data_IF_740535259936
#
_entry.id   IF_740535259936
#
_cell.length_a   1.000
_cell.length_b   1.000
_cell.length_c   1.000
_cell.angle_alpha   90.00
_cell.angle_beta   90.00
_cell.angle_gamma   90.00
#
_symmetry.space_group_name_H-M   'P 1'
#
loop_
_entity.id
_entity.type
_entity.pdbx_description
1 polymer ?
#
# COMPACT_ATOMS: atom_id res chain seq x y z
N UNK A 1 -45.89 28.45 51.41
CA UNK A 1 -47.01 29.31 50.81
C UNK A 1 -46.68 29.58 49.49
N UNK A 2 -47.07 29.36 48.11
CA UNK A 2 -47.02 29.57 46.91
C UNK A 2 -46.01 28.83 45.83
N UNK A 3 -45.65 27.67 45.51
CA UNK A 3 -45.15 27.32 43.95
C UNK A 3 -45.66 28.09 43.20
N UNK A 4 -44.58 28.52 42.34
CA UNK A 4 -44.74 28.85 41.09
C UNK A 4 -43.97 28.18 39.86
N UNK A 5 -45.00 27.02 39.38
CA UNK A 5 -44.78 26.34 38.08
C UNK A 5 -44.94 27.15 36.95
N UNK A 6 -43.70 27.67 36.18
CA UNK A 6 -43.99 27.80 35.02
C UNK A 6 -43.87 27.32 33.53
N UNK A 7 -44.80 26.78 33.52
CA UNK A 7 -45.46 26.06 32.23
C UNK A 7 -44.74 26.88 30.83
N UNK A 8 -43.74 26.30 29.88
CA UNK A 8 -43.44 27.19 28.57
C UNK A 8 -43.52 25.98 27.51
N UNK A 9 -44.02 26.15 26.97
CA UNK A 9 -45.10 25.52 25.54
C UNK A 9 -43.25 25.11 24.79
N UNK A 10 -43.31 23.88 23.70
CA UNK A 10 -43.01 23.46 22.74
C UNK A 10 -42.19 24.64 21.76
N UNK A 11 -41.59 25.55 21.27
CA UNK A 11 -41.57 26.24 19.64
C UNK A 11 -40.93 25.28 18.71
N UNK A 12 -42.42 25.21 17.72
CA UNK A 12 -42.31 24.12 16.52
C UNK A 12 -41.31 24.40 15.76
N UNK A 13 -40.18 23.10 15.06
CA UNK A 13 -39.28 23.11 14.20
C UNK A 13 -40.16 23.74 12.69
N UNK A 14 -39.48 24.75 12.12
CA UNK A 14 -40.23 25.28 10.31
C UNK A 14 -39.65 24.06 9.70
N UNK A 15 -40.78 23.41 9.04
CA UNK A 15 -40.37 22.54 7.62
C UNK A 15 -40.04 22.78 6.94
N UNK A 16 -39.00 22.79 6.12
CA UNK A 16 -38.34 22.71 4.71
C UNK A 16 -39.23 22.36 3.63
N UNK A 17 -39.64 22.52 2.45
CA UNK A 17 -40.16 22.14 1.90
C UNK A 17 -39.16 20.95 0.45
N UNK A 18 -39.89 19.69 0.45
CA UNK A 18 -39.34 18.71 -0.49
C UNK A 18 -39.66 19.51 -2.14
N UNK A 19 -38.40 20.05 -2.97
CA UNK A 19 -38.54 19.92 -4.13
C UNK A 19 -38.16 18.84 -4.96
N UNK A 20 -39.01 18.01 -5.64
CA UNK A 20 -39.21 17.73 -6.88
C UNK A 20 -40.16 17.18 -7.50
N UNK A 21 -40.44 16.88 -8.80
CA UNK A 21 -38.87 16.09 -9.80
C UNK A 21 -38.97 17.00 -10.88
N UNK A 22 -38.64 16.80 -11.90
CA UNK A 22 -38.51 16.14 -13.05
C UNK A 22 -37.73 15.72 -14.45
N UNK A 23 -37.88 14.64 -15.04
CA UNK A 23 -37.61 13.75 -16.19
C UNK A 23 -37.56 14.59 -17.13
N UNK A 24 -37.07 14.13 -18.34
CA UNK A 24 -37.15 14.21 -20.03
C UNK A 24 -36.13 15.33 -20.58
N UNK A 25 -35.28 15.41 -21.68
CA UNK A 25 -35.92 13.88 -22.65
C UNK A 25 -34.26 13.94 -23.63
N UNK A 26 -34.28 13.10 -24.43
CA UNK A 26 -33.08 12.66 -25.62
C UNK A 26 -33.56 13.62 -26.62
N UNK A 27 -32.59 14.17 -27.67
CA UNK A 27 -32.61 13.41 -28.76
C UNK A 27 -31.20 13.17 -29.32
N UNK A 28 -31.14 12.30 -30.23
CA UNK A 28 -31.01 11.56 -31.34
C UNK A 28 -30.10 12.40 -32.69
N UNK A 29 -29.28 11.85 -33.02
CA UNK A 29 -28.50 11.88 -34.32
C UNK A 29 -27.95 12.89 -35.17
N UNK A 30 -27.15 12.82 -36.02
CA UNK A 30 -26.47 13.34 -37.18
C UNK A 30 -25.50 13.47 -36.85
N UNK A 31 -24.40 12.69 -38.39
CA UNK A 31 -23.89 12.45 -39.22
C UNK A 31 -23.59 13.59 -40.37
N UNK A 32 -22.00 13.39 -40.24
CA UNK A 32 -21.62 13.20 -41.20
C UNK A 32 -21.28 14.75 -42.15
N UNK A 33 -19.93 15.21 -42.91
CA UNK A 33 -19.50 14.24 -43.69
C UNK A 33 -17.78 14.20 -43.74
N UNK A 34 -17.28 13.57 -44.16
CA UNK A 34 -15.81 13.18 -44.70
C UNK A 34 -15.06 14.50 -45.28
N UNK A 35 -13.72 14.15 -45.18
CA UNK A 35 -12.63 14.91 -46.22
C UNK A 35 -11.93 13.74 -46.12
N UNK A 36 -11.56 13.22 -47.98
CA UNK A 36 -10.78 12.41 -48.20
C UNK A 36 -9.61 13.48 -48.64
N UNK A 37 -8.29 12.74 -48.19
CA UNK A 37 -6.88 13.19 -48.93
C UNK A 37 -6.29 11.94 -49.08
N UNK A 38 -6.59 11.47 -50.20
CA UNK A 38 -5.40 10.32 -50.26
C UNK A 38 -4.59 11.28 -51.89
N UNK A 39 -3.08 10.82 -51.94
CA UNK A 39 -2.41 9.78 -52.09
C UNK A 39 -0.86 10.87 -52.54
N UNK A 40 0.45 10.14 -52.00
CA UNK A 40 1.22 8.61 -53.07
C UNK A 40 2.00 8.55 -52.03
N UNK A 41 2.40 7.48 -52.36
CA UNK A 41 3.64 6.29 -52.23
C UNK A 41 5.13 6.95 -52.24
N UNK A 42 6.20 6.56 -51.61
CA UNK A 42 7.13 5.74 -51.73
C UNK A 42 7.76 4.95 -50.96
N UNK A 43 7.98 3.75 -51.58
CA UNK A 43 8.54 2.30 -50.80
C UNK A 43 10.17 2.36 -50.55
N UNK A 44 11.04 2.47 -49.67
CA UNK A 44 12.10 1.58 -49.29
C UNK A 44 12.41 0.46 -48.55
N UNK A 45 11.95 -0.52 -49.07
CA UNK A 45 13.09 -2.01 -48.35
C UNK A 45 14.41 -1.65 -47.95
N UNK A 46 14.83 -1.36 -46.63
CA UNK A 46 16.16 -2.30 -46.04
C UNK A 46 15.78 -3.68 -45.44
N UNK A 47 16.16 -4.81 -45.48
CA UNK A 47 16.32 -6.20 -45.03
C UNK A 47 17.92 -5.45 -43.88
N UNK A 48 17.96 -6.17 -42.93
CA UNK A 48 19.08 -6.14 -42.54
C UNK A 48 18.45 -7.40 -41.57
N UNK A 49 19.76 -7.99 -40.85
CA UNK A 49 20.14 -9.33 -40.55
C UNK A 49 20.14 -9.87 -39.15
N UNK A 50 19.79 -10.68 -38.95
CA UNK A 50 20.23 -11.78 -37.46
C UNK A 50 21.38 -11.24 -37.14
N UNK A 51 21.56 -11.06 -35.61
CA UNK A 51 22.63 -11.67 -34.74
C UNK A 51 21.54 -11.92 -33.33
N UNK A 52 21.24 -13.47 -33.40
CA UNK A 52 20.85 -13.72 -32.11
C UNK A 52 22.20 -14.18 -31.31
N UNK A 53 22.62 -13.75 -30.26
CA UNK A 53 23.68 -14.76 -29.03
C UNK A 53 23.05 -15.21 -27.73
N UNK A 54 23.42 -16.26 -27.54
CA UNK A 54 22.98 -17.03 -26.33
C UNK A 54 23.44 -16.42 -25.38
N UNK A 55 22.37 -17.00 -24.42
CA UNK A 55 22.79 -16.30 -22.78
C UNK A 55 23.27 -17.66 -21.87
N UNK A 56 24.38 -17.46 -21.23
CA UNK A 56 24.62 -18.55 -20.20
C UNK A 56 23.80 -18.37 -18.80
N UNK A 57 22.53 -20.02 -18.82
CA UNK A 57 21.72 -20.01 -17.75
C UNK A 57 22.70 -20.85 -16.83
N UNK A 58 22.90 -19.96 -15.77
CA UNK A 58 23.58 -20.62 -14.93
C UNK A 58 22.68 -20.90 -13.63
N UNK A 59 21.89 -22.22 -13.75
CA UNK A 59 21.18 -22.44 -12.63
C UNK A 59 22.21 -22.95 -11.59
N UNK A 60 22.28 -21.87 -10.56
CA UNK A 60 22.37 -22.50 -9.28
C UNK A 60 21.46 -22.14 -8.40
N UNK A 61 21.13 -23.87 -7.72
CA UNK A 61 20.66 -24.51 -6.88
C UNK A 61 20.29 -23.68 -5.72
N UNK A 62 18.89 -23.80 -5.06
CA UNK A 62 18.12 -23.66 -3.68
C UNK A 62 18.71 -25.08 -3.42
N UNK A 63 19.20 -23.80 -1.66
CA UNK A 63 19.03 -25.34 -1.00
C UNK A 63 20.58 -24.46 0.37
N UNK A 64 19.25 -24.36 1.51
CA UNK A 64 19.78 -24.80 3.09
C UNK A 64 20.62 -23.37 3.27
N UNK A 65 19.94 -22.07 3.93
CA UNK A 65 20.48 -21.32 4.82
C UNK A 65 19.25 -20.62 5.67
N UNK A 66 17.71 -20.42 5.89
CA UNK A 66 17.25 -19.80 6.72
C UNK A 66 16.62 -20.07 7.94
N UNK A 67 16.91 -21.21 8.28
CA UNK A 67 16.39 -21.42 9.67
C UNK A 67 16.57 -20.47 10.55
N UNK A 68 18.11 -20.48 10.97
CA UNK A 68 18.32 -19.44 12.01
C UNK A 68 17.96 -17.96 12.00
N UNK A 69 18.06 -16.98 10.69
CA UNK A 69 16.96 -16.01 11.09
C UNK A 69 15.95 -16.32 11.18
N UNK A 70 15.15 -17.43 10.30
CA UNK A 70 13.52 -17.45 10.50
C UNK A 70 12.80 -17.34 12.02
N UNK A 71 13.50 -18.09 12.93
CA UNK A 71 13.83 -18.50 14.28
C UNK A 71 14.05 -17.14 15.06
N UNK A 72 14.82 -16.61 14.67
CA UNK A 72 14.88 -15.21 15.39
C UNK A 72 14.29 -14.13 15.18
N UNK A 73 13.86 -13.92 13.93
CA UNK A 73 12.62 -12.85 13.69
C UNK A 73 11.11 -13.60 14.25
N UNK A 74 11.07 -14.90 14.15
CA UNK A 74 9.69 -15.31 15.07
C UNK A 74 9.70 -15.27 16.32
N UNK A 75 11.02 -15.20 16.99
CA UNK A 75 11.15 -15.24 18.22
C UNK A 75 10.92 -13.41 19.51
N UNK A 76 11.45 -12.42 18.08
CA UNK A 76 11.39 -11.21 18.04
C UNK A 76 9.78 -11.03 17.78
N UNK A 77 9.20 -11.05 17.13
CA UNK A 77 7.65 -11.07 16.87
C UNK A 77 6.72 -11.51 17.91
N UNK A 78 6.79 -12.52 18.93
CA UNK A 78 6.15 -13.23 19.66
C UNK A 78 5.28 -12.23 20.55
N UNK A 79 5.88 -10.96 20.94
CA UNK A 79 5.06 -10.41 21.71
C UNK A 79 4.12 -8.90 21.07
N UNK A 80 4.65 -8.83 19.55
CA UNK A 80 4.31 -7.91 18.58
C UNK A 80 2.39 -8.13 19.00
N UNK A 81 2.17 -6.41 18.75
CA UNK A 81 0.72 -6.48 18.80
C UNK A 81 0.30 -5.18 17.50
N UNK A 82 -0.68 -5.38 16.42
CA UNK A 82 -1.05 -4.42 15.78
C UNK A 82 -1.89 -4.09 15.49
N UNK A 83 -2.93 -2.68 15.94
CA UNK A 83 -4.01 -2.21 15.39
C UNK A 83 -4.89 -2.01 14.38
N UNK A 84 -6.25 -2.97 14.20
CA UNK A 84 -6.97 -2.69 12.79
C UNK A 84 -7.94 -1.22 13.43
N UNK A 85 -8.28 -1.01 11.82
CA UNK A 85 -9.00 0.40 12.11
C UNK A 85 -10.54 0.45 12.81
N UNK A 86 -10.61 -0.54 13.62
CA UNK A 86 -11.16 -0.89 14.75
C UNK A 86 -10.74 -0.44 16.30
N UNK A 87 -9.32 -0.45 15.92
CA UNK A 87 -8.84 -0.17 17.22
C UNK A 87 -8.84 -1.27 18.11
N UNK A 88 -8.50 -2.60 17.48
CA UNK A 88 -8.62 -4.23 18.28
C UNK A 88 -7.23 -3.99 18.20
N UNK A 89 -6.31 -4.51 18.90
CA UNK A 89 -4.97 -4.85 19.12
C UNK A 89 -4.98 -6.48 18.86
N UNK A 90 -4.29 -7.01 17.57
CA UNK A 90 -3.75 -7.94 17.00
C UNK A 90 -2.97 -8.78 17.09
N UNK A 91 -2.37 -10.04 17.88
CA UNK A 91 -1.22 -10.29 17.87
C UNK A 91 -0.48 -10.61 16.28
N UNK A 92 0.65 -9.94 15.86
CA UNK A 92 1.25 -10.08 14.67
C UNK A 92 1.30 -10.86 14.17
N UNK A 93 1.09 -12.30 14.35
CA UNK A 93 1.29 -13.81 14.07
C UNK A 93 0.37 -13.66 13.11
N UNK A 94 -1.19 -13.55 13.75
CA UNK A 94 -2.57 -13.70 13.50
C UNK A 94 -2.90 -13.07 11.95
N UNK A 95 -1.66 -12.22 11.54
CA UNK A 95 -2.14 -12.04 9.59
C UNK A 95 -1.94 -12.99 9.29
N UNK A 96 -1.31 -13.74 9.46
CA UNK A 96 -0.40 -15.32 8.28
C UNK A 96 -0.41 -16.04 9.24
N UNK A 97 -1.20 -16.92 10.31
CA UNK A 97 -0.88 -18.16 10.85
C UNK A 97 -1.76 -18.70 10.49
N UNK A 98 -3.03 -18.31 9.46
CA UNK A 98 -3.83 -19.53 9.17
C UNK A 98 -4.15 -19.14 7.62
N UNK A 99 -3.29 -18.85 6.54
CA UNK A 99 -3.14 -18.13 5.63
C UNK A 99 -2.02 -17.56 5.01
N UNK A 100 -1.16 -17.84 3.90
CA UNK A 100 -0.27 -16.89 3.20
C UNK A 100 -0.79 -15.64 3.50
N UNK A 101 0.47 -14.53 3.75
CA UNK A 101 -0.32 -12.94 3.78
C UNK A 101 1.66 -12.22 2.99
N UNK A 102 1.67 -11.41 2.16
CA UNK A 102 2.06 -10.30 2.01
C UNK A 102 2.28 -8.98 2.51
N UNK A 103 2.93 -8.75 3.57
CA UNK A 103 3.24 -8.08 4.55
C UNK A 103 3.53 -6.73 4.01
N UNK A 104 2.90 -5.23 3.70
CA UNK A 104 3.52 -4.55 3.65
C UNK A 104 4.17 -3.48 5.01
N UNK A 105 5.49 -3.25 5.18
CA UNK A 105 5.65 -2.44 6.07
C UNK A 105 6.13 -1.14 5.05
N UNK A 106 4.99 -0.07 5.82
CA UNK A 106 5.12 1.12 5.45
C UNK A 106 6.26 2.44 6.27
N UNK A 107 6.77 2.99 5.89
CA UNK A 107 7.64 3.99 6.95
C UNK A 107 6.94 4.60 7.55
N UNK A 108 5.32 5.29 6.73
CA UNK A 108 4.32 5.99 7.33
C UNK A 108 3.08 5.99 6.55
N UNK A 109 2.13 6.11 7.23
CA UNK A 109 1.00 6.28 6.05
C UNK A 109 0.91 7.94 4.93
N UNK A 110 1.51 8.66 5.41
CA UNK A 110 1.80 9.95 4.67
C UNK A 110 2.55 9.76 3.57
N UNK A 111 3.44 9.01 3.27
CA UNK A 111 4.30 8.54 2.56
C UNK A 111 4.13 8.19 1.15
N UNK A 112 4.77 9.38 0.04
CA UNK A 112 4.61 8.98 -1.16
C UNK A 112 4.69 7.84 -1.92
N UNK A 113 6.15 7.66 -1.28
CA UNK A 113 6.89 6.08 -1.89
C UNK A 113 5.85 4.82 -1.68
N UNK A 114 5.53 5.14 -0.20
CA UNK A 114 4.92 3.65 0.30
C UNK A 114 3.35 3.64 -0.16
N UNK A 115 2.77 4.58 -0.38
CA UNK A 115 1.63 4.83 -1.47
C UNK A 115 1.75 4.35 -3.12
N UNK A 116 2.97 4.55 -3.37
CA UNK A 116 3.05 3.93 -4.64
C UNK A 116 3.53 2.41 -4.50
N UNK A 117 3.94 2.41 -3.50
CA UNK A 117 4.05 0.52 -3.11
C UNK A 117 2.76 0.09 -3.31
N UNK A 118 2.41 0.30 -2.48
CA UNK A 118 0.90 -0.08 -1.88
C UNK A 118 -0.36 0.00 -3.03
N UNK A 119 -0.42 0.91 -3.89
CA UNK A 119 -1.26 0.60 -5.36
C UNK A 119 -0.64 -0.39 -6.16
N UNK A 120 0.62 -0.71 -6.23
CA UNK A 120 1.09 -1.61 -7.32
C UNK A 120 0.84 -3.16 -6.80
N UNK A 121 1.00 -3.20 -5.55
CA UNK A 121 0.55 -4.51 -4.85
C UNK A 121 -0.67 -5.01 -4.57
N UNK A 122 -1.68 -3.81 -4.58
CA UNK A 122 -3.05 -4.05 -4.90
C UNK A 122 -3.88 -4.03 -6.13
N UNK A 123 -2.90 -3.59 -7.32
CA UNK A 123 -2.97 -3.88 -8.32
C UNK A 123 -3.01 -5.19 -8.82
N UNK A 124 -2.19 -6.25 -7.91
CA UNK A 124 -1.88 -7.45 -7.92
C UNK A 124 -2.90 -8.24 -6.76
N UNK A 125 -3.40 -7.32 -6.44
CA UNK A 125 -4.41 -8.75 -5.29
C UNK A 125 -5.25 -9.88 -5.74
N UNK A 126 -6.25 -9.43 -7.06
CA UNK A 126 -6.51 -10.62 -7.56
C UNK A 126 -5.81 -12.02 -7.35
N UNK A 127 -4.83 -11.69 -8.17
CA UNK A 127 -3.37 -12.85 -8.21
C UNK A 127 -3.19 -13.85 -6.31
N UNK A 128 -3.03 -12.86 -5.74
CA UNK A 128 -2.68 -13.07 -4.39
C UNK A 128 -4.16 -13.81 -3.78
N UNK A 129 -5.06 -12.93 -3.82
CA UNK A 129 -6.58 -13.65 -3.63
C UNK A 129 -6.88 -15.30 -4.61
N UNK A 130 -6.29 -15.34 -5.26
CA UNK A 130 -6.25 -16.50 -6.62
C UNK A 130 -5.65 -17.28 -5.88
N UNK A 131 -4.24 -17.22 -5.20
CA UNK A 131 -3.30 -18.21 -4.28
C UNK A 131 -4.11 -18.40 -2.67
N UNK A 132 -4.91 -17.86 -2.23
CA UNK A 132 -5.18 -17.74 -0.99
C UNK A 132 -4.37 -16.76 0.05
N UNK A 133 -3.65 -16.16 -0.75
CA UNK A 133 -2.93 -15.02 0.24
C UNK A 133 -2.89 -14.12 0.11
N UNK A 134 -2.89 -13.16 1.19
CA UNK A 134 -3.32 -11.79 1.93
C UNK A 134 -2.48 -10.70 1.22
N UNK A 135 -3.34 -9.46 1.43
CA UNK A 135 -2.58 -8.27 0.85
C UNK A 135 -2.91 -7.35 2.60
N UNK A 136 -1.45 -7.18 3.32
CA UNK A 136 -1.75 -6.64 4.39
C UNK A 136 -0.62 -5.48 4.02
N UNK A 137 -0.95 -4.52 4.97
CA UNK A 137 -0.17 -2.75 5.32
C UNK A 137 -0.32 -2.18 6.48
N UNK A 138 1.20 -2.59 6.96
CA UNK A 138 1.28 -2.15 8.53
C UNK A 138 2.72 -0.94 8.49
N UNK A 139 1.70 0.33 8.84
CA UNK A 139 2.61 1.46 9.32
C UNK A 139 2.67 1.76 10.65
N UNK A 140 4.13 2.59 10.90
CA UNK A 140 3.67 3.12 12.57
C UNK A 140 2.90 4.84 12.55
N UNK A 141 2.16 4.80 13.30
CA UNK A 141 1.34 5.64 14.12
C UNK A 141 0.21 4.97 14.55
N UNK A 142 -0.50 5.97 14.77
CA UNK A 142 -2.20 5.90 15.09
C UNK A 142 -3.51 5.20 14.35
N UNK A 143 -4.81 4.66 14.98
CA UNK A 143 -5.58 4.09 14.46
C UNK A 143 -6.22 4.91 13.30
N UNK A 144 -6.02 6.45 13.99
CA UNK A 144 -6.91 7.12 13.09
C UNK A 144 -6.08 7.97 11.76
N UNK A 145 -4.96 7.41 11.69
CA UNK A 145 -3.93 7.90 10.32
C UNK A 145 -3.65 6.63 9.60
N UNK A 146 -3.95 5.41 10.14
CA UNK A 146 -4.51 4.03 9.32
C UNK A 146 -6.03 4.43 8.31
N UNK A 147 -6.57 4.79 9.33
CA UNK A 147 -8.31 5.11 8.77
C UNK A 147 -7.99 6.16 7.65
N UNK A 148 -7.63 7.29 8.31
CA UNK A 148 -7.28 8.31 7.15
C UNK A 148 -6.85 7.66 5.79
N UNK A 149 -5.69 6.93 5.97
CA UNK A 149 -5.13 6.10 5.09
C UNK A 149 -5.84 5.22 4.00
N UNK A 150 -6.46 4.46 4.41
CA UNK A 150 -7.65 3.90 4.21
C UNK A 150 -8.21 4.59 3.25
N UNK A 151 -9.30 5.73 3.99
CA UNK A 151 -10.54 6.69 2.98
C UNK A 151 -9.49 7.16 1.87
N UNK A 152 -8.21 7.17 1.88
CA UNK A 152 -8.35 7.97 1.08
C UNK A 152 -7.50 7.54 -0.43
N UNK A 153 -7.17 6.33 0.09
CA UNK A 153 -6.39 5.51 -0.61
C UNK A 153 -7.44 4.68 -1.63
N UNK A 154 -8.24 3.96 -0.70
CA UNK A 154 -9.46 3.27 -0.69
C UNK A 154 -8.42 1.67 -1.09
N UNK A 155 -7.74 1.57 -0.12
CA UNK A 155 -6.68 0.41 -0.41
C UNK A 155 -7.74 -1.16 -0.33
N UNK A 156 -7.29 -2.17 -1.09
CA UNK A 156 -7.93 -3.06 -1.43
C UNK A 156 -7.58 -4.44 -0.40
N UNK A 157 -6.41 -4.33 0.41
CA UNK A 157 -5.65 -5.06 0.94
C UNK A 157 -6.21 -4.47 2.93
N UNK A 158 -5.41 -5.47 3.51
CA UNK A 158 -5.81 -5.21 5.26
C UNK A 158 -5.14 -4.23 5.59
N UNK A 159 -5.51 -2.95 6.44
CA UNK A 159 -4.67 -2.12 6.72
C UNK A 159 -4.37 -2.21 8.38
N UNK A 160 -3.55 -2.05 9.25
CA UNK A 160 -3.19 -1.86 10.54
C UNK A 160 -2.09 -0.76 10.93
N UNK A 161 -2.23 -0.48 12.30
CA UNK A 161 -1.54 0.58 12.65
C UNK A 161 -0.19 -0.17 13.78
N UNK A 162 1.12 0.40 13.76
CA UNK A 162 1.62 0.03 14.83
C UNK A 162 1.92 1.27 15.63
N UNK A 163 1.20 1.92 16.52
CA UNK A 163 1.43 2.90 17.39
C UNK A 163 2.53 2.95 18.21
N UNK A 164 3.59 2.04 18.65
CA UNK A 164 4.59 1.29 19.16
C UNK A 164 5.65 1.09 18.82
N UNK A 165 5.63 1.04 17.53
CA UNK A 165 6.70 0.67 16.51
C UNK A 165 7.58 -0.55 16.64
N UNK A 166 6.57 -1.59 17.86
CA UNK A 166 7.18 -2.84 17.80
C UNK A 166 7.40 -3.37 16.78
N UNK A 167 6.58 -3.70 15.45
CA UNK A 167 7.22 -4.88 14.68
C UNK A 167 8.40 -3.97 13.69
N UNK A 168 8.20 -2.89 13.83
CA UNK A 168 9.60 -2.29 13.15
C UNK A 168 10.94 -2.36 13.67
N UNK A 169 11.00 -2.29 15.31
CA UNK A 169 11.78 -2.82 16.27
C UNK A 169 12.62 -4.17 16.35
N UNK A 170 11.49 -5.00 16.48
CA UNK A 170 11.59 -6.47 16.27
C UNK A 170 12.13 -7.09 14.97
N UNK A 171 11.52 -6.42 13.93
CA UNK A 171 12.06 -6.74 12.16
C UNK A 171 13.44 -5.76 12.18
N UNK A 172 13.58 -5.10 12.89
CA UNK A 172 15.31 -4.87 12.55
C UNK A 172 15.27 -3.77 11.70
N UNK A 173 14.29 -2.75 10.98
CA UNK A 173 14.26 -2.46 9.76
C UNK A 173 14.84 -1.01 10.42
N UNK A 174 15.68 -0.83 8.93
CA UNK A 174 16.49 0.58 8.51
C UNK A 174 16.06 1.59 9.48
N UNK A 175 17.05 2.50 9.81
CA UNK A 175 16.73 4.44 10.60
C UNK A 175 17.79 4.89 10.35
N UNK A 176 17.17 5.98 9.97
CA UNK A 176 18.31 7.04 10.29
C UNK A 176 17.78 8.17 8.96
N UNK A 177 18.72 9.52 9.24
CA UNK A 177 18.13 10.21 8.10
C UNK A 177 19.28 10.06 6.63
N UNK A 178 20.04 9.66 6.90
CA UNK A 178 21.27 8.62 5.73
C UNK A 178 20.49 7.50 4.74
N UNK A 179 20.02 6.94 5.64
CA UNK A 179 18.80 6.18 4.86
C UNK A 179 17.45 6.69 4.08
N UNK A 180 16.88 8.11 4.66
CA UNK A 180 16.12 8.61 4.37
C UNK A 180 16.29 9.41 2.96
N UNK A 181 17.15 10.01 3.31
CA UNK A 181 17.68 11.33 2.47
C UNK A 181 18.76 11.14 1.36
N UNK A 182 18.49 9.94 0.44
CA UNK A 182 19.51 9.58 -0.22
C UNK A 182 19.63 10.15 -1.61
N UNK A 183 20.32 10.70 -2.63
CA UNK A 183 19.98 11.36 -4.01
C UNK A 183 18.79 10.10 -4.86
N UNK A 184 19.13 8.60 -4.79
CA UNK A 184 17.83 7.44 -4.45
C UNK A 184 16.57 7.79 -4.17
N UNK A 185 16.60 8.18 -3.22
CA UNK A 185 14.67 8.50 -2.75
C UNK A 185 14.44 9.70 -3.15
N UNK A 186 15.51 10.77 -3.52
CA UNK A 186 15.12 11.94 -3.88
C UNK A 186 14.75 11.88 -5.27
N UNK A 187 14.76 11.23 -6.30
CA UNK A 187 14.83 10.52 -7.66
C UNK A 187 13.61 9.98 -7.74
N UNK A 188 13.63 8.60 -6.97
CA UNK A 188 11.97 8.20 -6.78
C UNK A 188 10.95 9.08 -6.56
N UNK A 189 10.72 9.86 -5.39
CA UNK A 189 9.91 10.84 -5.02
C UNK A 189 9.41 11.44 -6.47
N UNK A 190 10.57 12.23 -7.17
CA UNK A 190 10.39 12.97 -8.39
C UNK A 190 9.98 11.83 -9.43
N UNK A 191 9.73 10.63 -9.41
CA UNK A 191 9.65 9.87 -10.44
C UNK A 191 8.04 9.48 -9.82
N UNK A 192 7.54 9.48 -8.81
CA UNK A 192 6.36 9.32 -8.15
C UNK A 192 5.56 10.28 -8.58
N UNK A 193 6.13 11.64 -8.13
CA UNK A 193 5.56 12.42 -8.58
C UNK A 193 5.07 13.14 -10.18
N UNK A 194 5.79 12.82 -10.88
CA UNK A 194 5.44 12.30 -12.49
C UNK A 194 4.20 11.56 -12.97
N UNK A 195 4.44 10.79 -12.26
CA UNK A 195 3.38 9.35 -12.08
C UNK A 195 2.24 10.03 -11.60
N UNK A 196 2.21 11.14 -10.84
CA UNK A 196 0.66 11.88 -10.48
C UNK A 196 0.25 11.47 -8.58
N UNK A 197 1.40 10.28 -8.18
CA UNK A 197 1.69 9.78 -6.62
C UNK A 197 1.96 11.44 -5.72
N UNK A 198 1.19 11.54 -4.71
CA UNK A 198 1.56 12.74 -4.12
C UNK A 198 1.73 12.52 -2.31
N UNK A 199 2.87 12.95 -2.03
CA UNK A 199 2.55 13.03 -0.19
C UNK A 199 1.76 13.52 0.32
N UNK A 200 0.67 12.89 1.28
CA UNK A 200 0.20 13.23 2.31
C UNK A 200 0.69 14.04 3.40
N UNK A 201 1.01 14.96 3.24
CA UNK A 201 1.26 16.03 4.53
C UNK A 201 0.62 16.15 5.58
N UNK A 202 -0.94 16.03 5.40
CA UNK A 202 -0.84 15.92 7.28
C UNK A 202 -0.85 14.79 7.63
N UNK A 203 -0.70 13.66 7.37
CA UNK A 203 -0.44 12.74 7.69
C UNK A 203 1.30 12.11 8.09
N UNK A 204 1.72 13.02 6.92
CA UNK A 204 3.36 13.36 7.22
C UNK A 204 4.41 14.02 8.60
N UNK A 205 2.90 14.82 8.87
CA UNK A 205 3.54 15.81 9.58
C UNK A 205 2.70 16.25 11.05
N UNK A 206 2.09 14.91 11.23
CA UNK A 206 1.37 14.27 12.49
C UNK A 206 2.68 13.87 13.54
N UNK A 207 2.74 14.38 14.64
CA UNK A 207 3.55 14.20 15.54
C UNK A 207 4.39 12.78 16.05
N UNK A 208 3.52 11.98 15.67
CA UNK A 208 4.32 10.22 15.86
C UNK A 208 5.26 10.22 14.45
N UNK A 209 4.77 10.72 13.54
CA UNK A 209 5.26 10.45 12.00
C UNK A 209 6.77 11.27 12.12
N UNK A 210 6.30 12.69 12.83
CA UNK A 210 7.46 13.21 12.59
C UNK A 210 8.42 12.78 13.74
N UNK A 211 8.10 12.43 14.82
CA UNK A 211 9.47 12.14 16.11
C UNK A 211 10.15 10.55 15.80
N UNK A 212 9.00 9.50 15.19
CA UNK A 212 9.76 8.65 15.46
C UNK A 212 9.55 8.19 13.81
N UNK A 213 8.57 8.24 12.79
CA UNK A 213 8.20 7.91 11.63
C UNK A 213 9.01 8.36 10.19
N UNK A 214 9.16 9.33 10.56
CA UNK A 214 10.27 9.93 9.29
C UNK A 214 11.79 9.82 8.89
N UNK A 215 11.89 9.00 9.82
CA UNK A 215 13.60 8.03 9.81
C UNK A 215 13.18 6.40 9.63
N UNK A 216 12.36 5.93 9.73
CA UNK A 216 12.38 4.87 9.76
C UNK A 216 12.04 3.82 8.59
N UNK A 217 13.04 3.25 8.41
CA UNK A 217 12.53 2.46 6.78
C UNK A 217 11.47 1.30 7.19
N UNK A 218 11.23 0.57 5.58
CA UNK A 218 10.12 -0.08 6.02
C UNK A 218 10.67 -1.51 4.70
N UNK A 219 9.96 -2.15 4.60
CA UNK A 219 10.05 -3.29 3.87
C UNK A 219 8.81 -4.52 2.95
N UNK A 220 9.33 -5.84 3.02
CA UNK A 220 8.01 -6.68 2.68
C UNK A 220 8.59 -8.24 3.29
N UNK A 221 7.38 -8.46 3.86
CA UNK A 221 7.43 -9.45 4.44
C UNK A 221 6.89 -10.66 3.86
N UNK A 222 6.79 -11.79 3.06
CA UNK A 222 6.01 -12.68 3.05
C UNK A 222 6.30 -14.22 3.83
N UNK A 223 5.22 -14.11 4.66
CA UNK A 223 4.90 -14.94 5.58
C UNK A 223 3.28 -15.99 5.37
N UNK A 224 3.38 -17.41 6.19
CA UNK A 224 2.31 -18.01 6.72
C UNK A 224 2.50 -18.94 5.50
N UNK A 225 1.46 -20.15 5.55
CA UNK A 225 0.71 -20.88 6.63
C UNK A 225 1.47 -20.75 7.45
N UNK A 226 1.54 -20.60 9.08
CA UNK A 226 2.56 -20.82 9.91
C UNK A 226 2.91 -19.71 10.69
N UNK A 227 3.45 -19.78 11.59
CA UNK A 227 3.78 -18.30 12.33
C UNK A 227 5.70 -18.49 12.48
N UNK A 228 6.08 -19.76 11.81
CA UNK A 228 7.70 -19.32 11.59
C UNK A 228 8.17 -19.42 9.99
N UNK A 229 6.82 -19.74 9.12
CA UNK A 229 6.65 -19.98 7.54
C UNK A 229 7.17 -18.49 6.99
N UNK A 230 8.18 -17.82 7.24
CA UNK A 230 8.93 -16.72 6.36
C UNK A 230 9.29 -17.39 5.16
N UNK A 231 8.97 -16.84 3.57
CA UNK A 231 9.46 -17.63 2.41
C UNK A 231 9.76 -16.28 1.55
N UNK A 232 9.86 -15.01 2.37
CA UNK A 232 10.72 -14.15 1.64
C UNK A 232 10.49 -12.41 2.44
N UNK A 233 11.55 -11.94 2.31
CA UNK A 233 11.86 -10.81 3.61
C UNK A 233 13.09 -10.11 3.01
N UNK A 234 12.35 -8.80 2.51
CA UNK A 234 13.36 -7.59 1.94
C UNK A 234 13.23 -6.31 3.03
N UNK A 235 14.13 -5.94 3.54
CA UNK A 235 14.14 -4.80 4.65
C UNK A 235 14.58 -3.49 3.18
N UNK A 236 14.28 -2.70 3.36
CA UNK A 236 14.64 -1.51 2.64
C UNK A 236 15.99 -0.62 3.18
N UNK A 237 16.14 -0.63 2.28
CA UNK A 237 17.99 -0.05 2.65
C UNK A 237 18.21 1.26 2.61
N UNK A 238 16.84 2.25 2.42
CA UNK A 238 16.68 3.43 1.86
C UNK A 238 15.44 3.98 1.53
N UNK A 239 15.19 5.37 1.21
CA UNK A 239 13.36 5.30 1.28
C UNK A 239 13.26 5.05 -0.17
N UNK A 240 12.38 4.25 -0.58
CA UNK A 240 11.93 3.99 -2.02
C UNK A 240 12.96 2.74 -2.38
N UNK A 241 13.42 1.85 -1.88
CA UNK A 241 14.02 0.98 -1.97
C UNK A 241 13.28 -0.07 -2.26
N UNK A 242 12.32 -0.04 -3.38
CA UNK A 242 11.18 -0.97 -3.35
C UNK A 242 11.70 -2.77 -4.22
N UNK A 243 11.62 -3.71 -3.40
CA UNK A 243 12.03 -4.76 -4.09
C UNK A 243 11.25 -5.17 -5.50
N UNK A 244 11.34 -5.97 -6.42
CA UNK A 244 11.07 -6.37 -7.88
C UNK A 244 9.51 -7.04 -7.04
N UNK A 245 7.97 -6.48 -7.48
CA UNK A 245 6.93 -7.25 -7.41
C UNK A 245 6.62 -8.29 -8.24
N UNK A 246 7.51 -9.00 -8.88
CA UNK A 246 7.19 -10.13 -9.35
C UNK A 246 8.04 -11.53 -8.29
N UNK A 247 9.20 -11.23 -7.91
CA UNK A 247 9.85 -11.81 -6.61
C UNK A 247 8.18 -12.13 -5.69
N UNK A 248 8.40 -10.58 -4.80
CA UNK A 248 6.81 -10.84 -3.96
C UNK A 248 5.93 -11.73 -4.33
N UNK A 249 5.17 -12.12 -5.68
CA UNK A 249 4.46 -12.76 -5.91
C UNK A 249 4.91 -14.12 -6.19
N UNK A 250 5.72 -14.38 -6.49
CA UNK A 250 6.76 -15.59 -6.55
C UNK A 250 6.65 -16.46 -5.35
N UNK A 251 7.08 -14.96 -4.23
CA UNK A 251 7.16 -15.97 -3.28
C UNK A 251 5.68 -16.20 -2.35
N UNK A 252 4.67 -15.25 -2.57
CA UNK A 252 3.48 -15.77 -1.92
C UNK A 252 2.42 -16.86 -2.81
N UNK A 253 2.70 -16.51 -3.67
CA UNK A 253 1.35 -17.11 -5.12
C UNK A 253 1.59 -18.15 -6.35
N UNK A 254 3.16 -19.08 -5.84
CA UNK A 254 3.28 -20.09 -6.22
C UNK A 254 3.31 -21.36 -5.87
#
# INVERSE_FOLDING_TARGET
MAMNLAITTPLTAPRLPLIRPSASAHPRNSCYPTMIVSTYHTKKSCRFSRFLSPIPSTVSSSGIASTASDEDITSSLEKVEVYDLMGKAIPIFDLWRDRKAVVAFARHFGCVLCRKRADILASKKDLMDAAGAALVLIAPGTVDQAIAFFEQTQFKGEVYADPTHSSFDALNFAYGVSTTFTPKAGMKIIESYLEGYRQDWGLSFKENTRSKGGWQQGGILVAGPGTSNISYFHKDKEAGDDPNVEDVLQACCS
#
